data_IF_828181107410
#
_entry.id   IF_828181107410
#
_cell.length_a   1.000
_cell.length_b   1.000
_cell.length_c   1.000
_cell.angle_alpha   90.00
_cell.angle_beta   90.00
_cell.angle_gamma   90.00
#
_symmetry.space_group_name_H-M   'P 1'
#
loop_
_entity.id
_entity.type
_entity.pdbx_description
1 polymer ?
#
# COMPACT_ATOMS: atom_id res chain seq x y z
N UNK A 1 -21.10 -6.56 9.54
CA UNK A 1 -20.02 -7.23 8.48
C UNK A 1 -18.70 -6.66 9.15
N UNK A 2 -18.45 -6.85 10.53
CA UNK A 2 -17.20 -6.38 11.04
C UNK A 2 -16.07 -7.53 10.35
N UNK A 3 -15.24 -7.00 9.55
CA UNK A 3 -14.11 -7.66 8.88
C UNK A 3 -13.46 -7.72 9.89
N UNK A 4 -12.67 -9.22 10.87
CA UNK A 4 -11.48 -9.16 11.48
C UNK A 4 -10.83 -8.51 10.96
N UNK A 5 -9.93 -7.88 12.77
CA UNK A 5 -8.54 -7.21 12.41
C UNK A 5 -7.47 -7.86 11.69
N UNK A 6 -6.58 -7.37 11.09
CA UNK A 6 -5.32 -7.90 10.49
C UNK A 6 -4.15 -7.83 11.75
N UNK A 7 -2.99 -8.21 11.38
CA UNK A 7 -1.98 -8.13 12.18
C UNK A 7 -1.60 -6.48 12.16
N UNK A 8 -1.24 -6.29 11.04
CA UNK A 8 -1.01 -4.85 10.37
C UNK A 8 -1.93 -4.02 10.64
N UNK A 9 -2.88 -3.96 10.70
CA UNK A 9 -4.10 -2.98 11.23
C UNK A 9 -4.11 -2.49 12.50
N UNK A 10 -4.00 -4.34 13.56
CA UNK A 10 -3.73 -4.05 15.43
C UNK A 10 -2.32 -3.33 15.31
N UNK A 11 -1.39 -3.64 14.85
CA UNK A 11 -0.26 -3.22 14.69
C UNK A 11 0.09 -1.47 14.89
N UNK A 12 -1.14 -1.13 13.66
CA UNK A 12 -0.68 0.36 13.41
C UNK A 12 -1.50 1.14 14.14
N UNK A 13 -3.13 0.66 14.90
CA UNK A 13 -3.53 1.16 16.09
C UNK A 13 -3.30 1.16 17.35
N UNK A 14 -2.29 0.12 17.76
CA UNK A 14 -1.17 0.37 18.82
C UNK A 14 -0.24 1.33 18.62
N UNK A 15 0.52 1.38 17.84
CA UNK A 15 1.72 2.09 17.41
C UNK A 15 0.62 3.62 17.29
N UNK A 16 -0.14 3.94 16.82
CA UNK A 16 -0.90 5.17 17.10
C UNK A 16 -1.35 5.56 18.39
N UNK A 17 -1.65 4.53 19.24
CA UNK A 17 -1.72 4.68 20.87
C UNK A 17 -0.85 5.17 21.78
N UNK A 18 0.31 4.20 20.62
CA UNK A 18 1.95 4.68 21.74
C UNK A 18 2.06 6.28 21.66
N UNK A 19 1.96 6.45 20.48
CA UNK A 19 2.33 8.00 19.76
C UNK A 19 1.62 8.99 20.65
N UNK A 20 -0.07 8.63 20.94
CA UNK A 20 -0.83 9.51 21.50
C UNK A 20 -0.42 9.74 23.07
N UNK A 21 -0.25 8.35 23.86
CA UNK A 21 0.44 8.36 24.69
C UNK A 21 1.87 9.33 25.07
N UNK A 22 2.96 9.54 23.98
CA UNK A 22 3.85 10.51 24.03
C UNK A 22 3.72 11.60 23.77
N UNK A 23 2.71 11.94 22.96
CA UNK A 23 2.12 13.49 22.91
C UNK A 23 1.33 14.01 24.04
N UNK A 24 1.00 13.33 24.18
CA UNK A 24 0.16 13.75 25.41
C UNK A 24 0.84 13.76 27.14
N UNK A 25 1.81 12.80 27.00
CA UNK A 25 2.29 12.91 28.44
C UNK A 25 1.63 11.93 29.80
N UNK A 26 0.89 10.71 28.31
CA UNK A 26 -0.46 10.20 29.46
C UNK A 26 -0.84 9.16 29.43
N UNK A 27 -0.58 7.99 30.51
CA UNK A 27 -0.84 6.72 29.65
C UNK A 27 -2.43 6.16 29.70
N UNK A 28 -3.11 7.50 29.42
CA UNK A 28 -4.60 6.75 28.81
C UNK A 28 -4.39 6.43 28.09
N UNK A 29 -4.03 6.39 27.17
CA UNK A 29 -4.14 6.28 25.45
C UNK A 29 -3.52 4.51 25.16
N UNK A 30 -2.67 4.47 26.18
CA UNK A 30 -2.68 3.02 26.46
C UNK A 30 -3.12 1.44 27.50
N UNK A 31 -3.57 2.44 28.27
CA UNK A 31 -4.29 1.94 29.73
C UNK A 31 -5.91 2.03 29.68
N UNK A 32 -6.81 2.60 28.46
CA UNK A 32 -7.88 2.82 28.59
C UNK A 32 -8.38 2.80 27.11
N UNK A 33 -7.74 3.84 26.05
CA UNK A 33 -8.39 3.15 24.68
C UNK A 33 -7.81 2.23 23.73
N UNK A 34 -6.41 1.84 23.96
CA UNK A 34 -6.11 0.40 23.72
C UNK A 34 -7.10 -1.01 24.39
N UNK A 35 -7.84 -1.14 25.16
CA UNK A 35 -8.40 -2.14 25.51
C UNK A 35 -9.38 -2.38 24.96
N UNK A 36 -10.28 -1.28 24.66
CA UNK A 36 -11.41 -2.12 23.35
C UNK A 36 -10.75 -2.71 22.39
N UNK A 37 -9.75 -2.17 21.38
CA UNK A 37 -8.83 -2.90 20.73
C UNK A 37 -8.90 -3.99 20.85
N UNK A 38 -8.11 -4.68 21.93
CA UNK A 38 -6.97 -5.96 22.21
C UNK A 38 -8.40 -6.50 22.36
N UNK A 39 -9.38 -5.71 23.68
CA UNK A 39 -10.68 -7.03 23.72
C UNK A 39 -11.44 -7.90 22.66
N UNK A 40 -11.43 -6.54 21.22
CA UNK A 40 -11.73 -7.30 19.97
C UNK A 40 -10.62 -8.33 18.73
N UNK A 41 -9.61 -7.57 19.24
CA UNK A 41 -8.61 -8.35 18.28
C UNK A 41 -8.30 -10.05 19.10
N UNK A 42 -8.55 -10.27 20.05
CA UNK A 42 -8.31 -11.73 20.53
C UNK A 42 -9.75 -12.41 20.59
N UNK A 43 -10.82 -12.49 19.61
CA UNK A 43 -12.05 -13.00 18.99
C UNK A 43 -11.49 -13.09 18.06
N UNK A 44 -10.41 -12.63 17.17
CA UNK A 44 -9.68 -13.06 15.81
C UNK A 44 -9.05 -14.54 15.71
N UNK A 45 -8.10 -14.52 14.88
CA UNK A 45 -7.13 -15.41 14.73
C UNK A 45 -6.15 -15.89 15.72
N UNK A 46 -6.05 -16.77 15.89
CA UNK A 46 -4.96 -17.57 17.21
C UNK A 46 -3.44 -16.07 17.50
N UNK A 47 -2.83 -16.12 15.91
CA UNK A 47 -1.37 -15.25 15.73
C UNK A 47 -2.13 -13.99 16.58
N UNK A 48 -3.13 -13.11 16.02
CA UNK A 48 -3.72 -11.61 16.80
C UNK A 48 -3.94 -11.84 18.02
N UNK A 49 -4.81 -12.72 18.50
CA UNK A 49 -4.75 -13.24 19.94
C UNK A 49 -3.60 -13.05 20.37
N UNK A 50 -3.02 -14.06 20.17
CA UNK A 50 -0.84 -14.03 20.88
C UNK A 50 -0.51 -12.33 21.00
N UNK A 51 -0.91 -11.70 19.71
CA UNK A 51 -0.05 -10.63 19.87
C UNK A 51 -1.05 -9.55 20.57
N UNK A 52 -1.93 -9.49 20.57
CA UNK A 52 -2.79 -8.69 21.77
C UNK A 52 -2.75 -9.04 23.39
N UNK A 53 -2.68 -10.51 23.20
CA UNK A 53 -2.30 -10.54 24.75
C UNK A 53 -0.93 -10.08 25.35
N UNK A 54 0.16 -10.43 24.58
CA UNK A 54 1.28 -9.94 24.84
C UNK A 54 1.46 -8.30 24.73
N UNK A 55 0.66 -8.11 24.45
CA UNK A 55 0.67 -6.06 24.17
C UNK A 55 -0.41 -6.05 25.33
N UNK A 56 -1.38 -6.38 25.99
CA UNK A 56 -2.00 -6.33 26.85
C UNK A 56 -0.90 -6.66 28.54
N UNK A 57 -0.02 -7.47 28.53
CA UNK A 57 0.26 -7.90 29.47
C UNK A 57 1.61 -6.46 29.53
N UNK A 58 2.36 -6.30 28.44
CA UNK A 58 2.92 -5.28 28.46
C UNK A 58 2.26 -3.69 29.48
N UNK A 59 1.14 -3.19 28.49
CA UNK A 59 0.26 -2.34 29.11
C UNK A 59 0.24 -2.71 30.87
N UNK A 60 -0.11 -3.71 31.26
CA UNK A 60 -0.71 -3.58 32.53
C UNK A 60 0.56 -3.28 33.59
N UNK A 61 1.28 -3.40 33.05
CA UNK A 61 2.70 -3.47 33.49
C UNK A 61 2.97 -1.83 34.35
N UNK A 62 2.33 -0.86 33.17
CA UNK A 62 2.86 0.62 33.48
C UNK A 62 2.06 0.91 34.41
N UNK A 63 2.27 1.88 35.57
CA UNK A 63 2.48 2.56 36.33
C UNK A 63 2.18 4.11 36.38
N UNK A 64 2.75 4.54 36.33
CA UNK A 64 2.78 6.03 35.83
C UNK A 64 3.70 6.51 34.33
N UNK A 65 3.92 7.75 34.08
CA UNK A 65 4.29 8.19 32.81
C UNK A 65 5.93 7.66 32.71
N UNK A 66 6.72 7.51 33.78
CA UNK A 66 7.88 6.97 33.88
C UNK A 66 8.08 5.83 33.01
N UNK A 67 7.13 4.95 33.06
CA UNK A 67 7.43 3.53 32.71
C UNK A 67 6.87 4.09 30.87
N UNK A 68 6.78 4.82 30.70
CA UNK A 68 6.16 4.97 28.98
C UNK A 68 7.09 4.68 27.90
N UNK A 69 8.63 4.97 28.34
CA UNK A 69 9.77 4.93 27.51
C UNK A 69 10.05 3.59 27.50
N UNK A 70 9.90 2.26 28.68
CA UNK A 70 10.34 1.37 27.99
C UNK A 70 9.44 0.56 27.97
N UNK A 71 7.67 0.64 28.33
CA UNK A 71 6.35 -0.08 27.23
C UNK A 71 6.80 0.16 25.82
N UNK A 72 7.28 1.14 25.36
CA UNK A 72 6.94 1.83 24.06
C UNK A 72 7.97 0.63 23.28
N UNK A 73 9.10 0.60 24.01
CA UNK A 73 10.50 0.16 23.23
C UNK A 73 10.11 -1.85 23.23
N UNK A 74 9.18 -1.97 24.87
CA UNK A 74 8.45 -3.14 24.35
C UNK A 74 7.58 -3.45 23.19
N UNK A 75 6.53 -2.80 23.54
CA UNK A 75 5.67 -2.84 22.32
C UNK A 75 6.30 -2.79 20.81
N UNK A 76 7.47 -1.75 20.49
CA UNK A 76 7.96 -1.75 19.14
C UNK A 76 8.65 -3.05 18.81
N UNK A 77 9.11 -3.64 20.06
CA UNK A 77 9.76 -5.18 20.00
C UNK A 77 8.55 -5.94 19.62
N UNK A 78 7.81 -6.01 19.84
CA UNK A 78 6.75 -7.31 19.53
C UNK A 78 5.96 -7.11 18.43
N UNK A 79 6.15 -5.62 18.07
CA UNK A 79 4.71 -5.56 16.89
C UNK A 79 6.29 -6.50 15.69
N UNK A 80 7.50 -6.47 15.96
CA UNK A 80 8.17 -7.64 14.62
C UNK A 80 8.24 -6.71 13.26
N UNK A 81 8.39 -5.43 13.35
CA UNK A 81 8.07 -4.86 12.13
C UNK A 81 6.92 -4.65 11.55
N UNK A 82 5.79 -4.97 11.98
CA UNK A 82 4.71 -4.59 11.45
C UNK A 82 4.38 -3.19 11.54
N UNK A 83 3.27 -2.17 10.87
CA UNK A 83 2.96 -2.70 10.10
C UNK A 83 3.53 -3.00 8.52
N UNK A 84 3.52 -4.30 7.96
CA UNK A 84 4.07 -4.50 6.92
C UNK A 84 4.57 -3.58 5.76
N UNK A 85 5.80 -3.58 5.31
CA UNK A 85 6.13 -2.66 4.05
C UNK A 85 5.01 -2.66 2.89
N UNK A 86 3.99 -3.46 2.45
CA UNK A 86 3.17 -3.24 1.64
C UNK A 86 2.15 -2.20 2.36
N UNK A 87 1.84 -2.68 3.61
CA UNK A 87 0.64 -1.69 4.77
C UNK A 87 1.42 -0.23 4.69
N UNK A 88 2.44 -0.41 5.00
CA UNK A 88 3.29 1.71 4.88
C UNK A 88 2.93 1.97 3.60
N UNK A 89 3.61 1.52 2.49
CA UNK A 89 3.02 2.35 1.28
C UNK A 89 1.73 2.32 0.76
N UNK A 90 1.04 1.17 0.58
CA UNK A 90 -0.81 1.49 0.27
C UNK A 90 -1.99 1.76 1.27
N UNK A 91 -0.96 1.91 2.83
CA UNK A 91 -2.36 1.82 3.44
C UNK A 91 -3.14 0.53 3.88
N UNK A 92 -4.05 1.38 5.06
CA UNK A 92 -4.69 -0.70 5.48
C UNK A 92 -6.31 0.90 5.78
N UNK A 93 -6.97 -0.03 7.16
CA UNK A 93 -8.08 0.78 7.85
C UNK A 93 -7.55 1.25 8.61
N UNK A 94 -6.02 1.67 9.07
CA UNK A 94 -5.88 1.63 9.99
C UNK A 94 -4.69 2.56 10.34
N UNK A 95 -3.93 2.77 8.68
CA UNK A 95 -2.78 3.60 8.61
C UNK A 95 -2.97 3.98 6.80
N UNK A 96 -3.08 5.35 7.18
CA UNK A 96 -2.92 5.76 5.48
C UNK A 96 -2.01 5.60 4.91
N UNK A 97 -1.64 5.87 3.28
CA UNK A 97 -1.01 5.22 2.32
C UNK A 97 -0.29 6.25 2.12
N UNK A 98 1.24 5.85 2.03
CA UNK A 98 2.56 6.78 1.70
C UNK A 98 2.26 7.13 0.15
N UNK A 99 1.13 6.47 -0.54
CA UNK A 99 1.28 6.50 -2.21
C UNK A 99 -0.22 7.08 -2.50
N UNK A 100 0.06 8.35 -3.43
CA UNK A 100 -1.62 8.77 -3.91
C UNK A 100 -1.13 8.15 -5.63
N UNK A 101 -1.81 7.35 -6.05
CA UNK A 101 -1.58 7.34 -7.44
C UNK A 101 -3.20 8.35 -8.38
N UNK A 102 -2.39 9.31 -8.99
CA UNK A 102 -3.40 9.68 -9.61
C UNK A 102 -4.14 8.92 -10.98
N UNK A 103 -5.17 9.87 -11.35
CA UNK A 103 -5.86 9.04 -13.21
C UNK A 103 -4.99 9.24 -13.67
N UNK A 104 -4.76 8.53 -14.58
CA UNK A 104 -4.07 8.64 -15.95
C UNK A 104 -4.74 8.64 -17.24
N UNK A 105 -4.82 9.96 -17.69
CA UNK A 105 -5.43 9.96 -18.79
C UNK A 105 -4.90 10.31 -20.40
N UNK A 106 -4.72 10.15 -21.55
CA UNK A 106 -4.31 10.06 -22.87
C UNK A 106 -3.48 10.96 -22.22
N UNK A 107 -1.85 10.96 -22.91
CA UNK A 107 -1.23 11.58 -23.56
C UNK A 107 -1.56 12.84 -24.67
N UNK A 108 -1.31 13.84 -24.34
CA UNK A 108 -1.42 14.97 -25.71
C UNK A 108 -2.70 14.76 -26.26
N UNK A 109 -3.59 14.94 -25.75
CA UNK A 109 -5.29 14.95 -25.25
C UNK A 109 -5.49 13.88 -26.73
N UNK A 110 -5.23 12.83 -26.74
CA UNK A 110 -5.31 11.91 -27.34
C UNK A 110 -6.36 11.66 -27.39
N UNK A 111 -7.20 11.05 -28.22
CA UNK A 111 -8.35 10.31 -27.99
C UNK A 111 -8.02 8.63 -28.39
N UNK A 112 -7.84 7.46 -27.68
CA UNK A 112 -8.36 6.54 -28.32
C UNK A 112 -8.84 5.63 -28.97
N UNK A 113 -9.13 5.02 -29.71
CA UNK A 113 -10.22 4.36 -30.64
C UNK A 113 -10.32 3.45 -29.64
N UNK A 114 -11.53 3.05 -29.43
CA UNK A 114 -12.33 1.66 -29.09
C UNK A 114 -12.05 0.70 -30.21
N UNK A 115 -12.00 -0.90 -29.84
CA UNK A 115 -11.86 -1.60 -30.87
C UNK A 115 -12.59 -2.31 -29.65
N UNK A 116 -13.00 -3.66 -30.51
CA UNK A 116 -14.18 -4.61 -30.41
C UNK A 116 -13.39 -6.38 -30.69
N UNK A 117 -13.58 -6.82 -29.91
CA UNK A 117 -13.30 -8.28 -30.79
C UNK A 117 -13.53 -9.26 -29.61
N UNK A 118 -14.34 -10.25 -30.63
CA UNK A 118 -15.44 -11.26 -30.36
C UNK A 118 -14.45 -12.31 -29.91
N UNK A 119 -14.72 -12.76 -28.49
CA UNK A 119 -14.40 -14.38 -28.32
C UNK A 119 -15.52 -15.26 -28.06
N UNK A 120 -15.06 -16.60 -28.34
CA UNK A 120 -16.30 -17.74 -27.85
C UNK A 120 -15.28 -18.50 -26.77
N UNK A 121 -15.97 -19.17 -25.39
CA UNK A 121 -15.17 -20.23 -25.20
C UNK A 121 -15.68 -21.56 -25.53
N UNK A 122 -14.71 -22.45 -25.71
CA UNK A 122 -14.84 -23.70 -26.41
C UNK A 122 -15.22 -24.16 -24.32
N UNK A 123 -16.39 -25.67 -24.80
CA UNK A 123 -16.42 -26.40 -24.04
C UNK A 123 -15.13 -27.86 -24.10
N UNK A 124 -14.17 -27.89 -23.17
CA UNK A 124 -13.22 -28.61 -23.79
C UNK A 124 -13.80 -30.11 -24.03
N UNK A 125 -14.93 -30.39 -22.78
CA UNK A 125 -15.23 -31.49 -23.08
C UNK A 125 -16.29 -32.13 -24.02
N UNK A 126 -16.67 -31.09 -24.70
CA UNK A 126 -17.86 -31.44 -25.88
C UNK A 126 -16.93 -31.06 -27.09
N UNK A 127 -15.41 -30.67 -27.26
CA UNK A 127 -15.16 -30.11 -28.14
C UNK A 127 -15.87 -28.81 -29.22
N UNK A 128 -16.59 -28.30 -28.23
CA UNK A 128 -17.84 -27.65 -29.51
C UNK A 128 -17.88 -26.16 -28.51
N UNK A 129 -18.47 -25.52 -29.34
CA UNK A 129 -18.36 -23.50 -28.76
C UNK A 129 -19.80 -24.12 -27.78
N UNK A 130 -19.40 -23.48 -26.19
CA UNK A 130 -20.32 -23.62 -25.06
C UNK A 130 -21.62 -22.59 -25.60
N UNK A 131 -22.75 -22.84 -26.13
CA UNK A 131 -23.87 -21.90 -26.02
C UNK A 131 -24.01 -21.03 -25.27
N UNK A 132 -24.23 -19.87 -25.47
CA UNK A 132 -24.33 -19.08 -24.57
C UNK A 132 -22.61 -18.20 -24.28
N UNK A 133 -21.54 -18.54 -24.86
CA UNK A 133 -20.27 -18.28 -24.43
C UNK A 133 -19.86 -17.27 -25.67
N UNK A 134 -20.21 -16.51 -26.55
CA UNK A 134 -19.85 -15.57 -27.26
C UNK A 134 -19.68 -14.52 -26.58
N UNK A 135 -18.56 -13.47 -26.76
CA UNK A 135 -18.63 -12.17 -25.75
C UNK A 135 -17.50 -11.44 -26.63
N UNK A 136 -18.33 -10.36 -26.63
CA UNK A 136 -17.44 -8.92 -27.25
C UNK A 136 -16.93 -8.58 -26.26
N UNK A 137 -15.46 -8.26 -26.36
CA UNK A 137 -15.23 -6.99 -25.01
C UNK A 137 -14.50 -5.64 -25.70
N UNK A 138 -14.84 -4.90 -25.45
CA UNK A 138 -13.94 -3.72 -25.74
C UNK A 138 -12.47 -3.72 -25.29
N UNK A 139 -11.45 -2.90 -26.22
CA UNK A 139 -10.50 -2.80 -25.72
C UNK A 139 -9.29 -1.38 -26.17
N UNK A 140 -8.85 -0.82 -25.74
CA UNK A 140 -7.84 -0.02 -26.45
C UNK A 140 -6.94 -0.16 -26.94
N UNK A 141 -6.26 -0.20 -28.47
CA UNK A 141 -5.42 -0.69 -28.81
C UNK A 141 -3.91 -0.60 -28.39
N UNK A 142 -3.48 -1.14 -28.39
CA UNK A 142 -1.49 -0.59 -28.08
C UNK A 142 -1.53 0.02 -29.15
N UNK A 143 -0.32 1.19 -28.26
CA UNK A 143 0.50 2.25 -28.76
C UNK A 143 0.26 3.85 -28.57
N UNK A 144 -1.09 3.56 -27.91
CA UNK A 144 -1.57 5.05 -26.72
C UNK A 144 -0.50 4.80 -25.38
N UNK A 145 -0.35 6.17 -25.26
CA UNK A 145 0.38 6.70 -24.82
C UNK A 145 -0.51 7.82 -23.14
N UNK A 146 0.35 7.63 -21.85
CA UNK A 146 -0.72 7.96 -20.75
C UNK A 146 -0.11 8.57 -19.91
N UNK A 147 -0.59 9.63 -19.29
CA UNK A 147 0.10 10.41 -18.26
C UNK A 147 0.05 9.81 -16.82
N UNK A 148 1.46 9.07 -16.30
CA UNK A 148 1.10 9.15 -15.34
C UNK A 148 1.76 10.06 -13.76
N UNK A 149 0.38 10.34 -13.08
CA UNK A 149 1.34 10.59 -11.80
C UNK A 149 0.91 9.98 -10.36
N UNK A 150 2.33 10.08 -9.82
CA UNK A 150 2.34 9.31 -8.70
C UNK A 150 2.95 10.36 -7.42
N UNK A 151 2.35 10.66 -6.27
CA UNK A 151 2.88 11.49 -5.16
C UNK A 151 3.17 10.47 -4.19
N UNK A 152 4.51 10.31 -3.17
CA UNK A 152 5.13 9.87 -2.46
C UNK A 152 5.26 10.59 -1.75
N UNK A 153 4.46 10.53 -0.10
CA UNK A 153 4.92 11.41 1.31
C UNK A 153 5.86 10.48 1.83
N UNK A 154 7.04 11.29 2.87
CA UNK A 154 7.98 10.54 3.66
C UNK A 154 8.56 9.09 3.23
N UNK A 155 8.34 8.62 2.21
CA UNK A 155 9.77 7.80 1.09
C UNK A 155 10.51 8.00 0.08
N UNK A 156 11.92 7.49 0.36
CA UNK A 156 12.59 7.78 -0.29
C UNK A 156 13.26 6.87 -1.30
N UNK A 157 12.31 6.58 -2.30
CA UNK A 157 12.87 5.62 -3.48
C UNK A 157 14.31 5.81 -3.92
N UNK A 158 15.20 7.29 -3.79
CA UNK A 158 16.02 7.57 -4.27
C UNK A 158 16.97 6.94 -3.84
N UNK A 159 17.36 6.86 -2.78
CA UNK A 159 18.21 6.87 -1.38
C UNK A 159 17.75 6.01 -0.59
N UNK A 160 17.28 4.79 -1.24
CA UNK A 160 16.10 3.86 0.17
C UNK A 160 16.43 3.31 1.41
N UNK A 161 17.86 3.60 1.39
CA UNK A 161 18.78 3.45 3.05
C UNK A 161 18.76 1.59 3.47
N UNK A 162 17.98 1.61 4.72
CA UNK A 162 17.51 0.68 5.39
C UNK A 162 15.86 0.24 5.81
N UNK A 163 15.35 1.40 4.78
CA UNK A 163 13.88 1.60 4.56
C UNK A 163 13.47 0.53 3.98
N UNK A 164 12.48 -0.83 4.82
CA UNK A 164 11.85 -1.63 3.56
C UNK A 164 10.79 -1.49 2.76
N UNK A 165 9.97 -0.27 3.04
CA UNK A 165 8.67 0.47 1.98
C UNK A 165 9.72 1.01 0.80
N UNK A 166 10.65 1.74 1.26
CA UNK A 166 11.09 2.68 0.17
C UNK A 166 12.11 1.85 -0.63
N UNK A 167 12.61 0.87 -0.08
CA UNK A 167 12.95 -0.69 -1.19
C UNK A 167 12.29 -0.75 -2.19
N UNK A 168 11.21 -1.75 -1.16
CA UNK A 168 9.85 -1.86 -2.27
C UNK A 168 9.25 -1.42 -2.73
N UNK A 169 8.76 -0.31 -2.89
CA UNK A 169 8.32 0.68 -3.44
C UNK A 169 9.26 1.39 -4.97
N UNK A 170 10.77 1.36 -4.69
CA UNK A 170 11.59 1.60 -5.65
C UNK A 170 11.23 0.38 -6.91
N UNK A 171 11.92 -0.79 -6.45
CA UNK A 171 11.55 -2.26 -6.89
C UNK A 171 10.32 -2.46 -7.34
N UNK A 172 8.84 -1.98 -7.43
CA UNK A 172 7.64 -2.02 -8.13
C UNK A 172 7.79 -0.87 -9.14
N UNK A 173 8.98 0.68 -8.95
CA UNK A 173 8.72 1.21 -10.25
C UNK A 173 9.61 0.33 -11.07
N UNK A 174 10.71 -0.08 -10.86
CA UNK A 174 11.80 -0.73 -11.52
C UNK A 174 11.35 -1.93 -12.21
N UNK A 175 10.60 -2.96 -11.20
CA UNK A 175 9.68 -3.61 -12.15
C UNK A 175 8.64 -3.11 -12.86
N UNK A 176 7.56 -2.47 -12.96
CA UNK A 176 6.84 -1.45 -14.23
C UNK A 176 7.62 -1.31 -15.17
N UNK A 177 9.03 -0.82 -15.12
CA UNK A 177 9.64 0.15 -15.66
C UNK A 177 10.12 -1.36 -16.65
N UNK A 178 10.87 -2.45 -16.13
CA UNK A 178 11.45 -3.30 -17.46
C UNK A 178 10.63 -4.55 -17.56
N UNK A 179 9.89 -4.71 -17.19
CA UNK A 179 9.06 -5.86 -17.34
C UNK A 179 7.40 -5.37 -17.70
N UNK A 180 7.43 -4.14 -17.32
CA UNK A 180 5.28 -3.99 -17.18
C UNK A 180 4.83 -4.11 -16.10
N UNK A 181 3.65 -3.75 -16.56
CA UNK A 181 2.08 -4.05 -14.98
C UNK A 181 1.17 -3.94 -16.23
N UNK A 182 0.87 -5.89 -15.96
CA UNK A 182 -0.61 -6.00 -16.50
C UNK A 182 -2.22 -5.20 -15.68
N UNK A 183 -2.31 -4.57 -16.12
CA UNK A 183 -4.07 -3.91 -15.47
C UNK A 183 -5.27 -4.32 -16.06
N UNK A 184 -6.17 -4.28 -15.79
CA UNK A 184 -7.38 -4.88 -16.22
C UNK A 184 -7.97 -6.21 -16.10
N UNK A 185 -8.84 -6.43 -17.03
CA UNK A 185 -9.32 -7.64 -17.61
C UNK A 185 -8.31 -8.37 -18.50
N UNK A 186 -8.89 -9.77 -19.07
CA UNK A 186 -8.26 -10.64 -19.97
C UNK A 186 -6.93 -10.63 -20.18
N UNK A 187 -6.02 -10.51 -18.62
CA UNK A 187 -4.23 -10.47 -18.72
C UNK A 187 -3.92 -11.83 -18.97
N UNK A 188 -4.58 -12.54 -18.65
CA UNK A 188 -4.22 -14.09 -19.37
C UNK A 188 -3.96 -15.03 -20.18
N UNK A 189 -4.28 -13.67 -21.23
CA UNK A 189 -4.68 -13.57 -22.77
C UNK A 189 -4.01 -12.25 -23.85
N UNK A 190 -3.19 -11.96 -22.77
CA UNK A 190 -2.42 -10.86 -23.42
C UNK A 190 -2.54 -9.74 -23.30
N UNK A 191 -4.12 -8.95 -22.65
CA UNK A 191 -3.82 -7.47 -22.27
C UNK A 191 -3.30 -7.03 -21.71
N UNK A 192 -3.38 -5.18 -21.46
CA UNK A 192 -3.71 -4.59 -20.66
C UNK A 192 -2.00 -4.35 -19.77
N UNK A 193 -1.20 -5.30 -20.39
CA UNK A 193 0.51 -4.42 -20.87
C UNK A 193 0.71 -3.24 -20.23
N UNK A 194 0.95 -2.08 -19.42
CA UNK A 194 1.67 -1.18 -19.75
C UNK A 194 3.16 -0.71 -19.44
N UNK A 195 3.15 -0.34 -19.57
CA UNK A 195 5.26 0.15 -19.06
C UNK A 195 5.56 1.79 -19.20
N UNK A 196 6.53 1.83 -18.17
CA UNK A 196 6.96 3.27 -18.28
C UNK A 196 7.73 3.46 -19.55
N UNK A 197 7.31 4.99 -20.36
CA UNK A 197 8.41 5.13 -21.69
C UNK A 197 9.70 5.95 -20.48
N UNK A 198 8.88 6.94 -20.00
CA UNK A 198 9.87 7.66 -19.23
C UNK A 198 9.00 8.07 -17.88
N UNK A 199 10.21 8.11 -17.22
CA UNK A 199 9.64 7.94 -15.06
C UNK A 199 10.31 9.07 -14.83
N UNK A 200 10.17 10.77 -14.60
CA UNK A 200 11.20 11.51 -13.50
C UNK A 200 10.29 11.79 -12.42
N UNK A 201 11.10 11.59 -11.66
CA UNK A 201 10.91 11.99 -9.98
C UNK A 201 11.10 13.51 -9.39
N UNK A 202 10.73 14.22 -9.06
CA UNK A 202 10.46 15.84 -8.48
C UNK A 202 10.33 15.35 -6.98
N UNK A 203 11.25 15.57 -6.27
CA UNK A 203 12.04 15.86 -4.35
C UNK A 203 11.85 17.26 -4.25
N UNK A 204 10.81 16.84 -3.07
CA UNK A 204 10.17 18.42 -2.28
C UNK A 204 10.48 18.37 -0.84
N UNK A 205 10.64 19.51 -0.54
CA UNK A 205 11.32 19.56 0.70
C UNK A 205 10.06 20.32 1.42
N UNK A 206 9.81 20.25 2.98
CA UNK A 206 9.18 21.48 3.75
C UNK A 206 9.76 21.90 4.31
N UNK A 207 9.80 23.47 4.34
CA UNK A 207 10.72 23.91 5.08
C UNK A 207 10.45 25.62 5.83
N UNK A 208 10.05 25.98 6.81
CA UNK A 208 9.11 26.73 7.45
C UNK A 208 8.14 27.26 6.69
N UNK A 209 7.07 26.03 6.47
CA UNK A 209 6.17 26.01 6.19
C UNK A 209 5.96 26.41 4.23
N UNK A 210 7.04 26.41 3.89
CA UNK A 210 6.93 26.45 2.15
C UNK A 210 7.46 25.27 1.90
N UNK A 211 7.00 24.75 0.40
CA UNK A 211 7.29 23.52 -0.32
C UNK A 211 8.57 24.05 -1.29
N UNK A 212 9.60 23.70 -1.45
CA UNK A 212 10.99 23.97 -1.98
C UNK A 212 11.29 22.60 -3.06
N UNK A 213 11.41 22.94 -4.16
CA UNK A 213 11.87 21.76 -5.11
C UNK A 213 13.80 21.57 -4.56
N UNK A 214 13.59 20.27 -4.49
CA UNK A 214 15.40 19.93 -3.83
C UNK A 214 16.36 19.38 -5.25
N UNK A 215 15.91 18.42 -5.88
CA UNK A 215 16.23 17.50 -6.91
C UNK A 215 14.99 17.24 -8.22
N UNK A 216 15.42 17.46 -9.31
CA UNK A 216 14.62 16.50 -10.30
C UNK A 216 16.12 15.60 -10.69
N UNK A 217 15.00 14.34 -10.78
CA UNK A 217 15.83 13.28 -11.37
C UNK A 217 14.87 12.54 -12.24
N UNK A 218 16.18 11.82 -13.64
CA UNK A 218 15.04 10.67 -14.56
C UNK A 218 15.34 9.54 -14.01
N UNK A 219 14.56 8.33 -13.25
CA UNK A 219 14.53 7.55 -12.96
C UNK A 219 14.59 6.21 -13.94
N UNK A 220 14.17 6.48 -15.00
CA UNK A 220 13.84 5.72 -16.29
C UNK A 220 13.88 6.49 -17.28
N UNK A 221 14.66 6.13 -18.16
CA UNK A 221 14.50 6.72 -19.73
C UNK A 221 15.17 5.40 -20.65
N UNK A 222 13.73 5.19 -21.58
CA UNK A 222 14.52 4.47 -22.90
C UNK A 222 14.41 4.90 -24.12
N UNK A 223 15.48 4.42 -24.75
CA UNK A 223 16.70 4.66 -25.38
C UNK A 223 15.93 3.87 -26.57
#
# INVERSE_FOLDING_TARGET
IFMDLTPCELAAAITRKALDAIESLSIKPLKHDLVDILSRAKRTSEEIRELANSIENIVNEIQDTSDLENAIEKITKELKELPCPVCRIFGNKELASHVRIMNAYPKDEAKPELQFRTRVALDRFRKASRSGALFDYEFVPPGYKWNFEMRIYNLNILEPNEDQASKLLKHVLDYVSNLGLEIGGMKSVGHGLIKFEELKAKVYHIKDFKVELMKEVNLFERH
#
